data_IF_105812271147
#
_entry.id   IF_105812271147
#
_cell.length_a   1.000
_cell.length_b   1.000
_cell.length_c   1.000
_cell.angle_alpha   90.00
_cell.angle_beta   90.00
_cell.angle_gamma   90.00
#
_symmetry.space_group_name_H-M   'P 1'
#
loop_
_entity.id
_entity.type
_entity.pdbx_description
1 polymer ?
#
# COMPACT_ATOMS: atom_id res chain seq x y z
N UNK A 1 4.21 20.88 20.80
CA UNK A 1 4.64 20.62 19.32
C UNK A 1 3.38 19.63 18.32
N UNK A 2 2.39 20.14 17.59
CA UNK A 2 1.96 19.42 17.12
C UNK A 2 2.94 18.71 16.27
N UNK A 3 2.52 16.96 16.38
CA UNK A 3 3.41 16.18 15.75
C UNK A 3 3.30 16.40 14.10
N UNK A 4 4.67 15.85 13.41
CA UNK A 4 4.60 16.05 11.96
C UNK A 4 4.90 14.58 11.66
N UNK A 5 3.64 14.32 10.86
CA UNK A 5 3.68 13.23 10.46
C UNK A 5 3.45 12.67 9.06
N UNK A 6 4.73 11.68 8.42
CA UNK A 6 4.70 11.54 6.90
C UNK A 6 4.09 9.72 6.41
N UNK A 7 4.07 9.85 5.21
CA UNK A 7 3.51 8.76 5.29
C UNK A 7 4.67 8.22 4.08
N UNK A 8 5.51 6.63 4.07
CA UNK A 8 6.68 6.08 4.22
C UNK A 8 6.03 4.97 2.96
N UNK A 9 6.83 4.54 2.63
CA UNK A 9 6.78 3.30 1.73
C UNK A 9 8.25 2.52 1.84
N UNK A 10 7.71 0.88 2.34
CA UNK A 10 8.82 0.24 2.20
C UNK A 10 8.95 -0.82 1.26
N UNK A 11 10.06 -0.75 0.93
CA UNK A 11 11.09 -1.72 -0.27
C UNK A 11 12.49 -2.35 -0.08
N UNK A 12 12.43 -3.71 -0.75
CA UNK A 12 13.73 -4.17 -0.48
C UNK A 12 14.34 -5.32 0.34
N UNK A 13 15.10 -5.59 0.59
CA UNK A 13 15.11 -6.74 1.39
C UNK A 13 14.50 -6.63 2.98
N UNK A 14 13.98 -7.54 3.64
CA UNK A 14 12.69 -8.19 4.50
C UNK A 14 13.66 -7.54 5.98
N UNK A 15 14.81 -7.78 6.03
CA UNK A 15 15.84 -7.04 7.17
C UNK A 15 16.22 -6.06 6.83
N UNK A 16 15.57 -4.47 7.39
CA UNK A 16 16.28 -3.60 7.10
C UNK A 16 15.64 -2.74 6.01
N UNK A 17 14.64 -2.78 5.69
CA UNK A 17 14.11 -2.03 4.31
C UNK A 17 14.24 -0.95 4.17
N UNK A 18 14.26 0.02 2.71
CA UNK A 18 14.36 0.68 2.59
C UNK A 18 13.07 1.38 2.81
N UNK A 19 12.87 2.87 3.77
CA UNK A 19 11.72 3.73 3.87
C UNK A 19 11.80 4.78 3.34
N UNK A 20 11.36 5.34 2.78
CA UNK A 20 11.01 6.62 1.32
C UNK A 20 9.79 7.21 1.75
N UNK A 21 10.05 8.66 1.94
CA UNK A 21 8.69 9.64 2.15
C UNK A 21 8.27 9.64 0.71
N UNK A 22 7.09 9.59 0.99
CA UNK A 22 5.71 9.14 -0.20
C UNK A 22 4.85 10.98 0.15
N UNK A 23 4.84 11.32 0.99
CA UNK A 23 4.10 11.96 1.73
C UNK A 23 3.80 13.09 0.63
N UNK A 24 4.20 13.96 -0.33
CA UNK A 24 3.77 14.80 -1.00
C UNK A 24 4.47 14.63 -2.86
N UNK A 25 4.65 13.08 -3.01
CA UNK A 25 5.14 12.31 -3.84
C UNK A 25 3.78 11.66 -4.64
N UNK A 26 4.00 10.77 -5.91
CA UNK A 26 3.33 10.05 -6.05
C UNK A 26 3.84 8.81 -6.03
N UNK A 27 3.25 7.45 -6.00
CA UNK A 27 3.86 5.95 -5.76
C UNK A 27 3.17 5.34 -6.71
N UNK A 28 4.16 4.58 -7.52
CA UNK A 28 3.31 3.31 -8.93
C UNK A 28 3.94 2.69 -8.00
N UNK A 29 2.52 1.16 -8.47
CA UNK A 29 2.76 -0.28 -7.93
C UNK A 29 2.72 -0.63 -9.40
N UNK A 30 3.85 -1.43 -9.33
CA UNK A 30 4.64 -1.65 -10.56
C UNK A 30 5.40 -3.28 -10.20
N UNK A 31 5.69 -3.61 -11.33
CA UNK A 31 5.93 -5.04 -10.54
C UNK A 31 7.01 -5.41 -10.52
N UNK A 32 8.01 -4.70 -9.52
CA UNK A 32 9.24 -4.46 -8.86
C UNK A 32 9.04 -3.90 -7.38
N UNK A 33 9.99 -4.22 -6.14
CA UNK A 33 9.51 -4.11 -5.33
C UNK A 33 11.14 -2.79 -4.72
N UNK A 34 10.65 -1.96 -5.96
CA UNK A 34 11.44 0.03 -5.80
C UNK A 34 9.98 0.69 -5.69
N UNK A 35 10.00 2.01 -4.84
CA UNK A 35 9.32 3.07 -5.09
C UNK A 35 9.97 3.76 -6.34
N UNK A 36 9.02 4.22 -7.44
CA UNK A 36 9.24 4.79 -8.58
C UNK A 36 8.14 5.92 -8.50
N UNK A 37 8.28 7.54 -9.08
CA UNK A 37 7.00 8.36 -9.44
C UNK A 37 6.72 8.17 -11.30
N UNK A 38 7.27 7.15 -11.96
CA UNK A 38 6.75 7.67 -12.72
C UNK A 38 7.89 5.83 -14.23
N UNK A 39 8.21 5.14 -13.25
CA UNK A 39 8.96 3.96 -14.02
C UNK A 39 7.64 3.15 -14.94
N UNK A 40 8.64 2.55 -16.04
CA UNK A 40 7.56 2.17 -17.14
C UNK A 40 8.30 0.86 -17.66
N UNK A 41 9.30 0.70 -16.76
CA UNK A 41 10.68 -0.64 -17.22
C UNK A 41 10.00 -1.65 -16.49
N UNK A 42 9.14 -1.53 -15.35
CA UNK A 42 8.55 -2.64 -14.77
C UNK A 42 7.10 -2.63 -14.26
N UNK A 43 6.56 -2.97 -15.98
CA UNK A 43 5.04 -2.65 -16.14
C UNK A 43 4.22 -3.96 -15.06
N UNK A 44 3.27 -4.02 -14.77
CA UNK A 44 2.32 -5.38 -15.02
C UNK A 44 1.59 -5.30 -16.49
N UNK A 45 1.97 -7.12 -16.66
CA UNK A 45 2.04 -7.18 -17.96
C UNK A 45 0.36 -8.02 -17.90
N UNK A 46 -0.33 -7.34 -19.03
CA UNK A 46 -1.53 -7.83 -18.87
C UNK A 46 -1.76 -9.27 -19.57
N UNK A 47 -2.27 -10.38 -18.57
CA UNK A 47 -2.35 -11.75 -18.89
C UNK A 47 -3.28 -11.78 -19.81
N UNK A 48 -2.42 -13.28 -20.48
CA UNK A 48 -3.64 -14.10 -21.35
C UNK A 48 -4.58 -14.43 -20.92
N UNK A 49 -4.35 -15.07 -19.69
CA UNK A 49 -5.54 -16.06 -18.68
C UNK A 49 -5.48 -15.41 -17.49
N UNK A 50 -5.92 -15.62 -16.30
CA UNK A 50 -6.10 -15.50 -15.07
C UNK A 50 -5.63 -14.42 -14.40
N UNK A 51 -4.74 -14.03 -13.52
CA UNK A 51 -4.81 -12.02 -12.75
C UNK A 51 -2.80 -11.96 -12.80
N UNK A 52 -2.61 -10.84 -13.08
CA UNK A 52 -1.27 -10.39 -12.69
C UNK A 52 -1.37 -9.31 -11.73
N UNK A 53 -0.05 -8.92 -11.06
CA UNK A 53 0.05 -8.27 -10.39
C UNK A 53 1.30 -7.26 -10.16
N UNK A 54 1.08 -6.49 -9.37
CA UNK A 54 2.26 -5.47 -8.77
C UNK A 54 2.60 -6.26 -8.01
N UNK A 55 3.69 -5.38 -7.43
CA UNK A 55 4.32 -6.04 -6.66
C UNK A 55 3.67 -5.25 -5.04
N UNK A 56 3.82 -6.19 -3.73
CA UNK A 56 3.22 -5.46 -2.58
C UNK A 56 3.98 -3.88 -2.46
N UNK A 57 2.68 -3.34 -2.08
CA UNK A 57 2.94 -1.79 -1.97
C UNK A 57 2.87 -1.81 -0.10
N UNK A 58 3.98 -1.50 0.46
CA UNK A 58 4.02 -1.19 2.18
C UNK A 58 3.63 0.18 1.88
N UNK A 59 3.00 0.50 3.12
CA UNK A 59 2.93 1.80 3.66
C UNK A 59 2.81 2.09 4.84
N UNK A 60 3.26 3.27 5.38
CA UNK A 60 3.02 3.00 6.75
C UNK A 60 3.23 4.59 7.44
N UNK A 61 2.90 4.65 8.56
CA UNK A 61 2.92 6.30 9.14
C UNK A 61 4.10 6.80 9.88
N UNK A 62 4.85 7.21 10.03
CA UNK A 62 6.15 8.20 10.53
C UNK A 62 6.07 9.29 11.22
N UNK A 63 6.06 9.55 12.70
CA UNK A 63 6.10 10.92 13.41
C UNK A 63 7.52 11.32 13.31
N UNK A 64 8.29 12.11 12.33
CA UNK A 64 9.01 13.16 12.29
C UNK A 64 9.34 13.50 13.78
N UNK A 65 8.13 14.22 14.15
CA UNK A 65 8.20 14.93 15.24
C UNK A 65 7.63 14.45 16.26
N UNK A 66 7.86 14.42 17.83
CA UNK A 66 7.16 13.24 18.41
C UNK A 66 5.86 14.49 19.10
N UNK A 67 4.58 13.57 19.01
CA UNK A 67 3.28 14.10 19.47
C UNK A 67 3.76 14.71 21.18
N UNK A 68 2.78 15.68 21.80
CA UNK A 68 2.13 16.20 22.75
C UNK A 68 2.13 15.16 23.78
N UNK A 69 1.39 13.90 23.12
CA UNK A 69 1.07 13.10 24.78
C UNK A 69 0.14 11.65 23.35
N UNK A 70 -0.07 11.55 22.11
CA UNK A 70 -0.29 10.43 21.15
C UNK A 70 -0.84 10.58 20.80
N UNK A 71 -0.40 10.12 19.49
CA UNK A 71 -1.24 9.99 17.72
C UNK A 71 -1.79 8.40 17.70
N UNK A 72 -3.01 8.45 17.52
CA UNK A 72 -3.97 7.06 17.37
C UNK A 72 -4.90 7.41 16.29
N UNK A 73 -6.23 6.54 16.81
CA UNK A 73 -7.25 6.32 15.50
C UNK A 73 -6.74 6.61 14.13
N UNK A 74 -5.95 4.98 13.58
CA UNK A 74 -5.12 5.38 12.38
C UNK A 74 -6.53 5.07 11.61
N UNK A 75 -6.17 5.61 10.25
CA UNK A 75 -7.62 5.25 9.39
C UNK A 75 -6.90 5.54 7.97
N UNK A 76 -7.49 4.57 7.16
CA UNK A 76 -6.91 4.74 5.90
C UNK A 76 -7.90 4.56 4.59
N UNK A 77 -7.93 5.44 3.96
CA UNK A 77 -9.44 5.21 2.78
C UNK A 77 -9.12 5.73 1.12
N UNK A 78 -9.49 5.36 0.53
CA UNK A 78 -9.01 5.92 -1.20
C UNK A 78 -10.55 7.20 -1.64
N UNK A 79 -10.26 8.03 -2.77
CA UNK A 79 -11.63 8.58 -3.02
C UNK A 79 -12.51 7.80 -3.54
N UNK A 80 -12.69 6.90 -3.26
CA UNK A 80 -14.13 5.98 -3.47
C UNK A 80 -14.36 5.06 -5.48
N UNK A 81 -13.41 5.48 -6.19
CA UNK A 81 -13.66 5.50 -7.73
C UNK A 81 -12.75 4.33 -7.83
N UNK A 82 -12.74 3.92 -8.90
CA UNK A 82 -11.66 2.75 -9.31
C UNK A 82 -11.45 3.81 -10.61
N UNK A 83 -10.03 4.48 -10.17
CA UNK A 83 -10.26 4.97 -11.61
C UNK A 83 -8.95 4.44 -12.45
N UNK A 84 -8.30 3.32 -11.99
CA UNK A 84 -7.90 2.09 -13.06
C UNK A 84 -8.19 1.46 -13.86
N UNK A 85 -9.79 1.86 -13.75
CA UNK A 85 -10.41 1.30 -14.86
C UNK A 85 -10.89 -0.54 -15.02
N UNK A 86 -11.35 -0.76 -16.10
CA UNK A 86 -11.91 -2.18 -16.27
C UNK A 86 -10.91 -3.14 -16.01
N UNK A 87 -11.08 -4.41 -15.53
CA UNK A 87 -10.27 -4.94 -15.02
C UNK A 87 -9.13 -4.97 -14.15
N UNK A 88 -9.33 -3.97 -13.52
CA UNK A 88 -8.28 -3.45 -12.67
C UNK A 88 -8.98 -3.48 -11.36
N UNK A 89 -8.27 -3.88 -10.30
CA UNK A 89 -8.51 -3.75 -9.12
C UNK A 89 -7.43 -4.04 -8.04
N UNK A 90 -7.97 -2.91 -6.98
CA UNK A 90 -7.17 -2.66 -5.78
C UNK A 90 -7.35 -3.70 -4.71
N UNK A 91 -6.40 -4.43 -4.06
CA UNK A 91 -6.44 -5.75 -2.71
C UNK A 91 -5.97 -4.82 -1.54
N UNK A 92 -6.35 -5.04 -0.85
CA UNK A 92 -5.40 -4.13 0.47
C UNK A 92 -5.88 -5.00 2.01
N UNK A 93 -4.85 -5.24 2.50
CA UNK A 93 -4.71 -5.99 4.25
C UNK A 93 -3.98 -5.14 4.92
N UNK A 94 -4.16 -5.62 6.12
CA UNK A 94 -2.95 -4.71 7.25
C UNK A 94 -2.26 -6.01 7.73
N UNK A 95 -0.73 -5.52 8.32
CA UNK A 95 -0.08 -6.36 9.21
C UNK A 95 1.10 -5.38 9.94
N UNK A 96 1.27 -6.36 11.31
CA UNK A 96 2.47 -5.52 11.97
C UNK A 96 3.40 -5.28 10.79
N UNK A 97 4.61 -4.21 11.44
CA UNK A 97 5.36 -3.37 11.19
C UNK A 97 6.38 -4.67 10.96
N UNK A 98 6.59 -5.83 12.30
CA UNK A 98 7.65 -6.53 12.01
C UNK A 98 7.57 -7.70 10.68
N UNK A 99 6.00 -7.95 10.55
CA UNK A 99 5.74 -8.65 9.39
C UNK A 99 6.16 -7.84 7.70
N UNK A 100 7.20 -6.89 7.48
CA UNK A 100 7.38 -6.75 6.39
C UNK A 100 7.93 -7.88 5.77
N UNK A 101 7.80 -8.09 4.68
CA UNK A 101 8.39 -9.00 3.59
C UNK A 101 8.71 -8.45 2.38
N UNK A 102 9.84 -8.35 2.17
CA UNK A 102 10.12 -8.03 0.33
C UNK A 102 9.15 -8.82 -0.80
N UNK A 103 8.46 -8.33 -1.36
CA UNK A 103 7.84 -8.71 -2.53
C UNK A 103 8.22 -9.62 -3.14
N UNK A 104 8.11 -10.79 -3.37
CA UNK A 104 8.59 -11.65 -4.57
C UNK A 104 7.90 -12.09 -5.98
N UNK A 105 8.54 -11.95 -7.08
CA UNK A 105 7.91 -11.99 -8.50
C UNK A 105 8.60 -12.14 -9.59
N UNK A 106 8.03 -12.06 -10.51
CA UNK A 106 9.12 -11.88 -12.00
C UNK A 106 9.19 -10.07 -11.99
N UNK A 107 9.99 -9.32 -12.29
CA UNK A 107 10.10 -8.19 -12.52
C UNK A 107 9.78 -7.83 -13.81
N UNK A 108 8.95 -6.51 -13.98
CA UNK A 108 8.22 -6.65 -15.70
C UNK A 108 7.18 -7.08 -15.77
N UNK A 109 6.74 -8.49 -15.03
CA UNK A 109 5.38 -9.63 -15.68
C UNK A 109 4.29 -8.73 -14.68
N UNK A 110 4.83 -9.44 -13.20
CA UNK A 110 3.81 -9.87 -12.07
C UNK A 110 4.69 -9.99 -10.92
N UNK A 111 4.30 -9.80 -9.56
CA UNK A 111 3.99 -9.58 -8.32
C UNK A 111 3.51 -10.94 -8.11
N UNK A 112 4.13 -11.82 -7.02
CA UNK A 112 3.51 -12.85 -6.28
C UNK A 112 1.53 -12.38 -5.56
N UNK A 113 0.80 -12.91 -5.76
CA UNK A 113 -0.65 -12.49 -5.20
C UNK A 113 -0.53 -12.13 -3.88
N UNK A 114 -1.05 -11.00 -3.43
CA UNK A 114 -1.37 -11.07 -1.92
C UNK A 114 -2.63 -11.77 -1.30
N UNK A 115 -1.79 -13.03 -0.21
CA UNK A 115 -2.66 -13.51 0.48
C UNK A 115 -2.06 -13.90 1.26
N UNK A 116 -2.71 -14.29 2.91
CA UNK A 116 -2.08 -14.42 3.82
C UNK A 116 -0.88 -15.49 3.35
N UNK A 117 -0.80 -16.73 3.11
CA UNK A 117 0.25 -17.73 3.17
C UNK A 117 1.25 -16.64 2.51
N UNK A 118 1.30 -16.10 1.56
CA UNK A 118 2.22 -15.50 0.98
C UNK A 118 3.08 -14.15 1.49
N UNK A 119 2.34 -13.85 2.18
CA UNK A 119 2.62 -12.65 3.36
C UNK A 119 3.41 -13.10 4.31
N UNK A 120 4.35 -13.59 4.46
CA UNK A 120 4.73 -13.97 5.86
C UNK A 120 3.94 -15.32 6.44
N UNK A 121 2.94 -15.85 6.03
CA UNK A 121 2.54 -16.62 6.23
C UNK A 121 1.43 -17.42 7.48
N UNK A 122 0.72 -15.75 7.49
CA UNK A 122 -0.46 -16.11 8.37
C UNK A 122 -0.26 -14.21 9.61
N UNK A 123 -0.03 -12.99 9.14
CA UNK A 123 0.31 -11.97 9.49
C UNK A 123 -0.57 -10.70 9.09
N UNK A 124 -1.18 -11.20 7.77
CA UNK A 124 -2.18 -10.10 7.32
C UNK A 124 -3.51 -9.73 7.92
N UNK A 125 -4.16 -9.07 8.33
CA UNK A 125 -5.54 -8.74 8.85
C UNK A 125 -6.46 -8.11 7.57
N UNK A 126 -7.55 -8.46 7.14
CA UNK A 126 -7.48 -9.88 7.13
C UNK A 126 -6.90 -10.60 6.10
N UNK A 127 -7.16 -11.95 6.72
CA UNK A 127 -5.97 -13.36 6.08
C UNK A 127 -6.78 -13.93 4.74
N UNK A 128 -8.04 -13.01 4.14
CA UNK A 128 -8.33 -12.72 2.54
C UNK A 128 -8.40 -11.43 2.57
N UNK A 129 -7.39 -10.61 1.72
CA UNK A 129 -7.22 -9.45 1.61
C UNK A 129 -8.61 -8.84 0.66
N UNK A 130 -8.56 -7.16 1.37
CA UNK A 130 -10.06 -7.19 0.55
C UNK A 130 -10.04 -6.35 -0.89
N UNK A 131 -10.64 -7.46 -2.17
CA UNK A 131 -10.23 -7.27 -3.21
C UNK A 131 -10.72 -5.46 -3.94
N UNK A 132 -11.54 -5.09 -2.93
CA UNK A 132 -11.65 -4.16 -3.48
C UNK A 132 -11.84 -2.09 -2.43
N UNK A 133 -9.96 -2.32 -2.17
CA UNK A 133 -9.75 -1.20 -1.58
C UNK A 133 -10.67 -0.01 -2.10
N UNK A 134 -10.99 0.29 -2.83
CA UNK A 134 -12.14 1.52 -3.28
C UNK A 134 -13.81 1.17 -2.48
N UNK A 135 -14.23 0.53 -1.73
CA UNK A 135 -15.21 0.48 -0.82
C UNK A 135 -14.66 1.24 0.52
N UNK A 136 -13.33 1.65 0.86
CA UNK A 136 -12.76 2.11 1.86
C UNK A 136 -12.93 3.79 1.68
N UNK A 137 -13.98 4.86 1.60
CA UNK A 137 -13.53 6.11 1.53
C UNK A 137 -14.12 7.14 3.37
N UNK A 138 -13.80 8.40 2.94
CA UNK A 138 -13.64 9.08 3.90
C UNK A 138 -15.00 8.40 5.12
N UNK A 139 -16.15 8.25 4.52
CA UNK A 139 -17.44 7.91 5.81
C UNK A 139 -17.77 6.48 6.40
N UNK A 140 -16.52 5.62 6.17
CA UNK A 140 -16.28 4.43 6.20
C UNK A 140 -14.96 3.92 5.91
N UNK A 141 -13.61 4.79 6.56
CA UNK A 141 -12.14 3.80 5.86
C UNK A 141 -12.24 2.52 6.66
N UNK A 142 -10.88 2.64 6.32
CA UNK A 142 -9.93 1.08 7.05
C UNK A 142 -9.41 1.55 8.36
N UNK A 143 -9.93 1.01 9.51
CA UNK A 143 -9.43 1.23 10.64
C UNK A 143 -7.68 0.44 10.85
N UNK A 144 -6.98 0.99 11.33
CA UNK A 144 -5.35 0.72 11.25
C UNK A 144 -4.74 0.86 12.34
N UNK A 145 -4.34 -0.67 13.04
CA UNK A 145 -3.77 -0.20 14.30
C UNK A 145 -2.63 0.59 14.74
N UNK A 146 -2.97 0.33 15.98
CA UNK A 146 -1.38 0.98 16.51
C UNK A 146 -1.52 2.27 16.90
N UNK A 147 -0.39 3.19 17.69
CA UNK A 147 -0.39 4.38 17.99
C UNK A 147 0.92 4.47 18.50
N UNK A 148 1.67 5.87 18.69
CA UNK A 148 2.87 6.48 19.28
C UNK A 148 3.00 7.37 20.63
N UNK A 149 3.79 7.99 21.11
CA UNK A 149 4.21 8.89 21.72
C UNK A 149 5.49 9.55 21.39
N UNK A 150 5.80 8.79 20.63
CA UNK A 150 7.68 9.00 20.09
C UNK A 150 8.04 9.71 18.73
N UNK A 151 8.62 9.95 18.30
CA UNK A 151 9.08 9.97 16.56
C UNK A 151 9.50 8.15 16.36
N UNK A 152 8.96 7.94 15.04
CA UNK A 152 9.38 6.87 14.33
C UNK A 152 8.17 6.26 13.98
N UNK A 153 8.57 5.31 12.96
CA UNK A 153 7.33 4.41 12.42
C UNK A 153 6.13 3.81 13.12
N UNK A 154 4.88 3.87 13.06
CA UNK A 154 4.01 3.80 13.97
C UNK A 154 2.62 3.39 13.21
N UNK A 155 1.70 2.80 13.99
CA UNK A 155 1.07 2.09 13.53
C UNK A 155 0.86 0.56 12.23
N UNK A 156 0.30 -0.11 12.31
CA UNK A 156 0.30 -1.39 11.49
C UNK A 156 0.76 -0.42 9.50
N UNK A 157 1.22 -1.40 8.88
CA UNK A 157 1.34 -1.34 7.07
C UNK A 157 0.03 -1.45 6.58
N UNK A 158 -0.26 -0.66 6.11
CA UNK A 158 -0.79 -0.86 4.88
C UNK A 158 -0.47 -1.29 3.43
N UNK A 159 -0.85 -2.69 3.49
CA UNK A 159 -0.71 -3.39 2.13
C UNK A 159 -1.68 -3.67 1.32
N UNK A 160 -1.09 -2.85 0.08
CA UNK A 160 -2.09 -3.14 -1.38
C UNK A 160 -1.33 -3.38 -2.86
N UNK A 161 -2.18 -3.87 -3.62
CA UNK A 161 -1.50 -4.74 -4.80
C UNK A 161 -2.66 -4.33 -5.63
N UNK A 162 -2.16 -3.81 -6.72
CA UNK A 162 -3.11 -3.63 -7.89
C UNK A 162 -3.04 -5.26 -8.38
N UNK A 163 -4.35 -5.73 -8.63
CA UNK A 163 -4.34 -7.02 -9.78
C UNK A 163 -5.30 -6.76 -10.81
N UNK A 164 -4.36 -6.88 -12.38
CA UNK A 164 -4.71 -7.20 -13.59
C UNK A 164 -5.34 -8.14 -14.38
N UNK A 165 -6.57 -8.52 -14.94
CA UNK A 165 -7.41 -9.23 -15.53
C UNK A 165 -7.13 -9.41 -16.92
N UNK A 166 -7.04 -10.37 -17.72
CA UNK A 166 -7.54 -10.18 -19.33
C UNK A 166 -8.21 -9.10 -19.89
N UNK A 167 -9.57 -8.56 -19.16
CA UNK A 167 -10.07 -7.80 -19.45
C UNK A 167 -9.53 -6.22 -19.58
N UNK A 168 -8.46 -5.78 -19.08
CA UNK A 168 -7.74 -4.58 -18.79
C UNK A 168 -7.11 -3.99 -20.09
N UNK A 169 -6.85 -2.71 -20.25
CA UNK A 169 -6.37 -1.90 -21.37
C UNK A 169 -5.06 -1.64 -21.28
N UNK A 170 -3.74 -1.47 -22.13
CA UNK A 170 -2.55 -0.94 -21.90
C UNK A 170 -3.00 0.23 -21.47
N UNK A 171 -1.48 0.91 -21.24
CA UNK A 171 -1.10 2.15 -20.94
C UNK A 171 -0.76 2.62 -19.48
N UNK A 172 -0.40 3.94 -18.92
CA UNK A 172 -0.24 4.31 -17.69
C UNK A 172 -1.53 4.12 -17.07
N UNK A 173 -1.64 3.55 -15.95
CA UNK A 173 -2.86 3.86 -14.91
C UNK A 173 -2.43 3.86 -13.52
N UNK A 174 -3.73 4.89 -13.06
CA UNK A 174 -4.73 5.56 -13.54
C UNK A 174 -4.38 6.51 -14.54
N UNK A 175 -5.31 7.19 -15.36
CA UNK A 175 -4.96 8.30 -16.11
C UNK A 175 -4.89 9.70 -15.48
N UNK A 176 -5.85 10.07 -13.99
CA UNK A 176 -5.06 10.98 -12.91
C UNK A 176 -5.10 9.73 -11.89
N UNK A 177 -4.03 10.57 -11.13
CA UNK A 177 -3.54 9.73 -10.08
C UNK A 177 -5.22 9.19 -8.49
N UNK A 178 -4.91 7.89 -8.90
CA UNK A 178 -5.49 7.33 -7.51
C UNK A 178 -5.37 8.03 -6.21
N UNK A 179 -6.13 9.04 -5.19
CA UNK A 179 -6.01 9.47 -4.23
C UNK A 179 -6.09 8.63 -2.55
N UNK A 180 -5.01 8.30 -1.97
CA UNK A 180 -5.18 7.10 -1.10
C UNK A 180 -4.53 8.28 0.28
N UNK A 181 -5.82 8.12 1.38
CA UNK A 181 -5.40 9.22 2.06
C UNK A 181 -5.62 8.51 3.70
N UNK A 182 -4.63 8.99 4.57
CA UNK A 182 -4.37 8.71 5.95
C UNK A 182 -5.25 10.25 6.63
N UNK A 183 -5.56 9.33 8.01
CA UNK A 183 -6.00 10.07 9.06
C UNK A 183 -5.85 9.50 10.26
N UNK A 184 -5.46 10.74 11.31
CA UNK A 184 -5.15 10.15 12.52
C UNK A 184 -5.75 11.40 13.46
N UNK A 185 -5.59 10.71 15.13
CA UNK A 185 -6.08 11.70 16.13
C UNK A 185 -4.60 12.14 16.64
N UNK A 186 -4.49 13.50 17.03
CA UNK A 186 -3.09 13.92 18.18
C UNK A 186 -3.97 14.28 19.12
N UNK A 187 -4.19 13.97 20.52
CA UNK A 187 -4.60 14.12 21.75
C UNK A 187 -3.18 14.89 22.99
#
# INVERSE_FOLDING_TARGET
MVATVTIRRLTGVSVGPTSTDITSINTRANAEDVHSTGDTASPIEIPTAGSNFSFWVNTILHATTAPDNLLDNIEWFTDGGNSYGTGITLQVATAARASYTEAPGTIGVTGTELTDTNYTGGTITPATPTDNAFAFVTGAPLSVAGSTTTTGEFGELVIYQVKVITTATPGTKPATAEIITWRFDET
#
